data_IF_440056117533
#
_entry.id   IF_440056117533
#
_cell.length_a   1.000
_cell.length_b   1.000
_cell.length_c   1.000
_cell.angle_alpha   90.00
_cell.angle_beta   90.00
_cell.angle_gamma   90.00
#
_symmetry.space_group_name_H-M   'P 1'
#
loop_
_entity.id
_entity.type
_entity.pdbx_description
1 polymer ?
#
# COMPACT_ATOMS: atom_id res chain seq x y z
N UNK A 1 38.03 -10.14 18.34
CA UNK A 1 36.55 -10.39 19.24
C UNK A 1 36.30 -11.31 18.32
N UNK A 2 35.75 -12.59 19.46
CA UNK A 2 34.86 -13.29 19.13
C UNK A 2 33.71 -12.91 19.37
N UNK A 3 32.83 -12.68 17.79
CA UNK A 3 31.70 -12.30 17.55
C UNK A 3 30.78 -14.04 17.69
N UNK A 4 29.97 -13.45 18.77
CA UNK A 4 28.85 -14.69 18.90
C UNK A 4 27.99 -14.80 18.30
N UNK A 5 27.45 -16.06 17.47
CA UNK A 5 25.87 -15.95 16.83
C UNK A 5 25.18 -16.54 17.30
N UNK A 6 23.41 -16.11 17.57
CA UNK A 6 22.70 -16.86 17.44
C UNK A 6 22.07 -17.65 16.52
N UNK A 7 21.01 -18.66 16.31
CA UNK A 7 20.12 -18.96 15.88
C UNK A 7 19.09 -19.14 16.24
N UNK A 8 18.22 -17.87 15.29
CA UNK A 8 16.87 -17.61 15.70
C UNK A 8 16.09 -18.90 14.91
N UNK A 9 14.64 -19.24 14.76
CA UNK A 9 13.55 -19.50 14.28
C UNK A 9 12.51 -19.30 14.77
N UNK A 10 11.43 -18.80 13.49
CA UNK A 10 10.08 -18.49 14.28
C UNK A 10 9.32 -19.56 14.32
N UNK A 11 8.27 -19.88 15.22
CA UNK A 11 7.35 -21.12 15.03
C UNK A 11 6.01 -20.35 14.30
N UNK A 12 5.99 -18.57 14.73
CA UNK A 12 4.12 -17.99 13.91
C UNK A 12 5.04 -17.02 13.53
N UNK A 13 4.01 -16.50 12.69
CA UNK A 13 4.17 -15.05 11.90
C UNK A 13 5.19 -13.97 12.93
N UNK A 14 5.63 -13.24 12.86
CA UNK A 14 6.51 -12.73 13.35
C UNK A 14 6.56 -11.00 12.82
N UNK A 15 6.34 -9.88 14.01
CA UNK A 15 6.09 -8.70 12.64
C UNK A 15 6.99 -7.82 13.94
N UNK A 16 8.30 -7.28 13.66
CA UNK A 16 8.52 -6.36 13.87
C UNK A 16 8.77 -5.46 13.42
N UNK A 17 7.55 -3.87 14.03
CA UNK A 17 7.63 -2.75 13.37
C UNK A 17 8.53 -1.62 13.27
N UNK A 18 8.28 -0.94 12.58
CA UNK A 18 9.59 0.62 13.34
C UNK A 18 8.25 1.53 13.57
N UNK A 19 7.03 1.24 13.84
CA UNK A 19 5.94 2.19 14.55
C UNK A 19 5.30 2.62 13.23
N UNK A 20 5.88 2.96 11.61
CA UNK A 20 4.80 3.56 11.32
C UNK A 20 3.68 2.69 10.39
N UNK A 21 2.92 3.17 10.06
CA UNK A 21 1.73 2.63 8.97
C UNK A 21 1.29 2.73 7.88
N UNK A 22 0.84 1.85 7.23
CA UNK A 22 0.98 1.96 5.68
C UNK A 22 -0.58 2.71 5.61
N UNK A 23 -0.72 3.70 4.15
CA UNK A 23 -1.69 4.02 3.58
C UNK A 23 -2.49 3.59 2.65
N UNK A 24 -3.65 2.80 2.34
CA UNK A 24 -4.22 2.68 1.51
C UNK A 24 -4.43 3.72 0.19
N UNK A 25 -4.19 4.65 0.67
CA UNK A 25 -4.44 6.19 -0.27
C UNK A 25 -2.94 6.40 -0.90
N UNK A 26 -2.15 6.02 -0.35
CA UNK A 26 -0.17 6.29 -0.97
C UNK A 26 0.85 5.35 -1.11
N UNK A 27 0.52 4.50 -0.21
CA UNK A 27 1.99 3.21 0.18
C UNK A 27 1.70 1.81 -0.75
N UNK A 28 0.42 1.21 -0.56
CA UNK A 28 -0.27 0.07 -1.47
C UNK A 28 -1.61 0.06 -2.08
N UNK A 29 -1.70 -0.93 -2.94
CA UNK A 29 -2.25 -1.55 -3.96
C UNK A 29 -3.03 -2.95 -3.71
N UNK A 30 -4.30 -3.13 -3.23
CA UNK A 30 -4.48 -4.50 -3.01
C UNK A 30 -4.94 -5.08 -4.38
N UNK A 31 -4.44 -5.94 -5.29
CA UNK A 31 -5.27 -6.36 -6.34
C UNK A 31 -4.75 -7.74 -6.24
N UNK A 32 -5.98 -8.11 -6.81
CA UNK A 32 -5.94 -10.07 -7.60
C UNK A 32 -4.86 -10.73 -5.97
N UNK A 33 -5.42 -11.21 -4.98
CA UNK A 33 -5.15 -11.26 -3.88
C UNK A 33 -3.38 -10.94 -3.51
N UNK A 34 -2.92 -10.19 -4.00
CA UNK A 34 -1.58 -9.22 -4.36
C UNK A 34 -1.45 -7.61 -3.41
N UNK A 35 -0.22 -7.29 -2.50
CA UNK A 35 -0.43 -6.45 -2.50
C UNK A 35 0.99 -5.73 -3.06
N UNK A 36 0.73 -4.45 -3.68
CA UNK A 36 1.90 -3.91 -4.30
C UNK A 36 1.94 -2.70 -3.99
N UNK A 37 3.13 -2.84 -3.28
CA UNK A 37 3.76 -1.37 -2.24
C UNK A 37 4.06 -0.50 -3.61
N UNK A 38 3.48 0.73 -3.43
CA UNK A 38 3.84 1.95 -4.73
C UNK A 38 5.03 3.07 -3.96
N UNK A 39 5.98 2.62 -4.98
CA UNK A 39 7.21 3.38 -5.07
C UNK A 39 7.02 4.99 -5.30
N UNK A 40 6.24 5.89 -4.31
CA UNK A 40 6.24 7.24 -4.52
C UNK A 40 6.56 8.10 -4.79
N UNK A 41 8.21 8.29 -5.40
CA UNK A 41 9.28 8.67 -6.35
C UNK A 41 8.53 8.81 -7.40
N UNK A 42 8.25 7.33 -8.42
CA UNK A 42 7.71 7.63 -9.15
C UNK A 42 6.25 8.46 -9.73
N UNK A 43 5.53 8.51 -8.70
CA UNK A 43 4.50 9.30 -8.53
C UNK A 43 4.47 10.20 -8.22
N UNK A 44 5.51 10.95 -7.76
CA UNK A 44 5.96 12.43 -7.36
C UNK A 44 6.51 12.53 -8.77
N UNK A 45 7.58 11.88 -9.59
CA UNK A 45 8.31 12.25 -10.41
C UNK A 45 7.08 13.04 -11.88
N UNK A 46 6.47 11.87 -11.88
CA UNK A 46 4.95 11.95 -13.04
C UNK A 46 4.39 13.08 -12.47
N UNK A 47 3.68 13.63 -10.97
CA UNK A 47 3.14 14.31 -10.99
C UNK A 47 3.67 15.78 -10.51
N UNK A 48 4.65 16.02 -10.55
CA UNK A 48 5.62 17.28 -10.35
C UNK A 48 5.64 17.94 -11.99
N UNK A 49 4.89 17.01 -13.46
CA UNK A 49 5.00 17.43 -14.50
C UNK A 49 3.55 18.65 -14.87
N UNK A 50 2.57 18.29 -14.01
CA UNK A 50 1.27 18.82 -13.89
C UNK A 50 0.70 19.25 -12.55
N UNK A 51 0.66 20.27 -12.29
CA UNK A 51 0.31 21.00 -10.94
C UNK A 51 -1.08 20.35 -10.89
N UNK A 52 -2.21 20.11 -11.59
CA UNK A 52 -3.10 19.60 -11.49
C UNK A 52 -3.49 18.67 -10.68
N UNK A 53 -2.63 17.66 -11.22
CA UNK A 53 -2.64 16.31 -10.82
C UNK A 53 -2.26 15.65 -9.43
N UNK A 54 -1.33 17.27 -8.42
CA UNK A 54 -1.42 17.08 -7.25
C UNK A 54 -2.10 17.35 -6.78
N UNK A 55 -2.94 18.87 -7.19
CA UNK A 55 -4.36 19.56 -6.94
C UNK A 55 -5.48 18.33 -6.69
N UNK A 56 -5.74 17.46 -7.37
CA UNK A 56 -6.31 16.67 -7.48
C UNK A 56 -6.14 15.37 -6.59
N UNK A 57 -4.89 14.65 -6.24
CA UNK A 57 -4.30 14.03 -5.67
C UNK A 57 -4.74 14.24 -4.25
N UNK A 58 -4.10 15.48 -3.98
CA UNK A 58 -4.25 15.92 -2.14
C UNK A 58 -5.64 16.28 -2.10
N UNK A 59 -6.50 16.82 -3.34
CA UNK A 59 -7.45 17.23 -2.89
C UNK A 59 -8.61 15.76 -2.20
N UNK A 60 -8.42 14.71 -3.30
CA UNK A 60 -9.20 12.97 -2.81
C UNK A 60 -8.04 12.51 -1.62
N UNK A 61 -7.17 12.57 -1.17
CA UNK A 61 -6.37 12.26 0.40
C UNK A 61 -7.52 12.89 1.27
N UNK A 62 -7.56 13.95 1.42
CA UNK A 62 -7.99 15.14 2.52
C UNK A 62 -10.01 14.36 2.45
N UNK A 63 -10.31 14.71 1.47
CA UNK A 63 -11.96 13.83 1.30
C UNK A 63 -11.53 12.69 1.96
N UNK A 64 -11.12 11.59 1.76
CA UNK A 64 -10.69 9.92 1.73
C UNK A 64 -10.95 10.00 3.18
N UNK A 65 -10.28 11.06 3.90
CA UNK A 65 -10.18 10.77 5.67
C UNK A 65 -11.60 10.94 5.98
N UNK A 66 -12.37 11.85 5.64
CA UNK A 66 -13.90 11.73 6.05
C UNK A 66 -14.76 10.33 5.36
N UNK A 67 -15.51 9.49 6.63
CA UNK A 67 -16.33 8.82 6.75
C UNK A 67 -17.33 8.64 6.13
N UNK A 68 -18.21 9.58 4.98
CA UNK A 68 -19.26 9.41 4.57
C UNK A 68 -19.70 9.36 3.24
N UNK A 69 -18.27 9.69 2.56
CA UNK A 69 -18.65 9.53 0.75
C UNK A 69 -16.72 9.39 0.80
N UNK A 70 -15.90 8.64 0.57
CA UNK A 70 -14.63 8.22 0.17
C UNK A 70 -14.39 8.11 -1.03
N UNK A 71 -14.26 8.66 -2.86
CA UNK A 71 -14.24 8.41 -3.73
C UNK A 71 -12.60 8.50 -4.29
N UNK A 72 -12.23 8.48 -3.16
CA UNK A 72 -10.65 8.58 -3.95
C UNK A 72 -9.79 6.98 -3.65
N UNK A 73 -9.79 6.81 -4.89
CA UNK A 73 -8.91 5.32 -4.84
C UNK A 73 -7.77 5.42 -5.73
N UNK A 74 -6.33 4.93 -5.01
CA UNK A 74 -5.27 5.08 -5.13
C UNK A 74 -4.93 4.65 -6.37
N UNK A 75 -5.61 3.37 -7.05
CA UNK A 75 -5.78 2.78 -8.32
C UNK A 75 -6.06 3.11 -9.71
N UNK A 76 -7.16 3.65 -9.52
CA UNK A 76 -7.82 4.25 -10.10
C UNK A 76 -6.82 5.68 -10.76
N UNK A 77 -6.33 5.96 -9.62
CA UNK A 77 -5.77 7.43 -9.86
C UNK A 77 -4.25 7.13 -10.73
N UNK A 78 -3.57 6.14 -10.31
CA UNK A 78 -2.08 5.31 -11.31
C UNK A 78 -2.53 5.13 -12.55
N UNK A 79 -3.74 4.47 -12.76
CA UNK A 79 -4.55 3.94 -14.26
C UNK A 79 -5.19 4.67 -15.04
N UNK A 80 -6.33 5.49 -14.14
CA UNK A 80 -6.76 6.51 -15.01
C UNK A 80 -6.28 8.25 -15.47
N UNK A 81 -5.48 8.38 -14.24
CA UNK A 81 -5.14 10.04 -14.17
C UNK A 81 -3.66 10.06 -14.59
N UNK A 82 -2.64 9.20 -13.49
CA UNK A 82 -1.50 9.11 -14.32
C UNK A 82 -1.07 8.46 -15.41
N UNK A 83 -1.63 7.29 -15.96
CA UNK A 83 -1.79 6.55 -17.48
C UNK A 83 -0.60 5.45 -16.79
N UNK A 84 -0.57 5.49 -15.57
CA UNK A 84 0.56 4.44 -15.28
C UNK A 84 -0.07 3.34 -15.01
N UNK A 85 1.13 2.04 -15.09
CA UNK A 85 0.35 0.44 -14.85
C UNK A 85 0.88 0.25 -13.10
N UNK A 86 0.46 -0.95 -12.67
CA UNK A 86 0.89 -1.25 -11.00
C UNK A 86 2.83 -1.65 -11.43
N UNK A 87 2.59 -2.36 -12.24
CA UNK A 87 3.79 -2.93 -12.84
C UNK A 87 5.05 -1.81 -12.87
N UNK A 88 4.60 -0.64 -13.25
CA UNK A 88 5.43 0.49 -13.28
C UNK A 88 5.85 1.47 -11.91
N UNK A 89 4.98 1.37 -11.30
CA UNK A 89 4.90 1.64 -10.26
C UNK A 89 4.93 1.20 -8.56
N UNK A 90 5.13 0.09 -9.25
CA UNK A 90 5.07 -1.07 -7.66
C UNK A 90 6.93 -1.48 -7.41
N UNK A 91 7.47 -1.27 -6.03
CA UNK A 91 8.73 -1.32 -5.76
C UNK A 91 8.78 -2.85 -5.88
N UNK A 92 7.96 -3.47 -4.83
CA UNK A 92 7.55 -5.16 -4.66
C UNK A 92 6.57 -5.11 -4.54
N UNK A 93 6.07 -6.57 -4.58
CA UNK A 93 4.65 -7.46 -4.76
C UNK A 93 5.03 -8.22 -3.93
N UNK A 94 4.00 -9.00 -2.79
CA UNK A 94 3.75 -9.56 -1.82
C UNK A 94 2.36 -10.29 -2.09
N UNK A 95 2.34 -12.04 -2.28
CA UNK A 95 0.89 -12.35 -2.08
C UNK A 95 0.11 -12.37 -0.65
N UNK A 96 -1.09 -11.49 -0.86
CA UNK A 96 -1.87 -11.51 0.34
C UNK A 96 -2.36 -12.59 1.20
N UNK A 97 -1.94 -13.02 2.24
CA UNK A 97 -2.69 -14.25 3.07
C UNK A 97 -3.71 -13.67 3.53
N UNK A 98 -4.98 -14.78 3.07
CA UNK A 98 -6.04 -14.70 3.43
C UNK A 98 -6.82 -13.39 2.92
N UNK A 99 -7.16 -13.39 1.78
CA UNK A 99 -7.91 -12.66 0.97
C UNK A 99 -9.60 -12.78 1.00
N UNK A 100 -10.14 -13.55 1.63
CA UNK A 100 -11.81 -14.07 1.54
C UNK A 100 -12.01 -13.85 3.08
N UNK A 101 -13.30 -12.67 3.02
CA UNK A 101 -13.87 -12.47 3.94
C UNK A 101 -14.98 -13.43 4.59
N UNK A 102 -15.03 -15.00 4.89
CA UNK A 102 -15.09 -15.18 5.77
C UNK A 102 -14.62 -16.10 7.26
N UNK A 103 -14.74 -14.85 7.94
CA UNK A 103 -14.29 -15.26 9.83
C UNK A 103 -15.31 -16.02 10.31
N UNK A 104 -14.79 -17.51 10.02
CA UNK A 104 -15.45 -18.63 10.72
C UNK A 104 -14.71 -18.30 12.25
N UNK A 105 -15.35 -17.71 13.01
CA UNK A 105 -15.20 -17.33 14.48
C UNK A 105 -15.16 -18.87 14.71
N UNK A 106 -14.49 -19.68 15.33
CA UNK A 106 -14.47 -20.88 16.35
C UNK A 106 -14.02 -20.54 17.61
N UNK A 107 -15.58 -20.46 18.43
CA UNK A 107 -15.58 -19.82 19.89
C UNK A 107 -15.48 -21.66 20.51
N UNK A 108 -14.18 -21.57 21.12
CA UNK A 108 -13.78 -21.74 21.89
C UNK A 108 -14.64 -21.85 23.28
#
# INVERSE_FOLDING_TARGET
MNESAYRITTLTPVSIGDGNTLSAFADYVLEKGKIHYINQQIIRDKMGKNPELIDFYVEGMIRGKSNTTNTFDLKNFIFNRLKLTLQQVASHCIEAKNVSGKKNFIRL
#
